data_IF_840094516107
#
_entry.id   IF_840094516107
#
_cell.length_a   1.000
_cell.length_b   1.000
_cell.length_c   1.000
_cell.angle_alpha   90.00
_cell.angle_beta   90.00
_cell.angle_gamma   90.00
#
_symmetry.space_group_name_H-M   'P 1'
#
loop_
_entity.id
_entity.type
_entity.pdbx_description
1 polymer ?
#
# COMPACT_ATOMS: atom_id res chain seq x y z
N UNK A 1 -18.00 -5.44 12.76
CA UNK A 1 -16.70 -6.52 13.44
C UNK A 1 -15.55 -6.77 12.33
N UNK A 2 -15.20 -5.36 12.58
CA UNK A 2 -14.14 -5.32 11.38
C UNK A 2 -12.48 -5.14 12.45
N UNK A 3 -13.02 -4.24 13.62
CA UNK A 3 -12.01 -4.31 14.20
C UNK A 3 -11.02 -5.20 14.72
N UNK A 4 -11.39 -6.11 14.30
CA UNK A 4 -9.88 -7.43 15.08
C UNK A 4 -9.00 -7.83 14.21
N UNK A 5 -9.47 -6.89 12.60
CA UNK A 5 -8.74 -6.92 11.51
C UNK A 5 -7.50 -5.91 11.59
N UNK A 6 -8.09 -4.78 12.32
CA UNK A 6 -7.75 -3.50 12.50
C UNK A 6 -6.39 -3.15 13.49
N UNK A 7 -7.30 -3.05 14.75
CA UNK A 7 -6.33 -2.59 15.75
C UNK A 7 -5.41 -3.32 16.04
N UNK A 8 -4.85 -4.74 16.13
CA UNK A 8 -4.07 -5.53 16.07
C UNK A 8 -2.42 -5.43 15.69
N UNK A 9 -2.85 -4.63 14.27
CA UNK A 9 -1.57 -4.29 12.99
C UNK A 9 -1.61 -3.17 12.87
N UNK A 10 -2.76 -2.00 13.11
CA UNK A 10 -2.53 -1.11 12.38
C UNK A 10 -1.04 -0.19 12.75
N UNK A 11 -0.62 0.01 14.19
CA UNK A 11 0.48 0.65 14.38
C UNK A 11 2.18 0.34 13.51
N UNK A 12 1.78 -1.48 13.43
CA UNK A 12 2.61 -2.46 12.94
C UNK A 12 3.06 -2.01 11.81
N UNK A 13 2.09 -1.54 10.92
CA UNK A 13 2.10 -1.64 9.39
C UNK A 13 1.50 -0.31 8.53
N UNK A 14 1.55 0.81 9.74
CA UNK A 14 1.65 2.36 9.31
C UNK A 14 2.79 2.48 8.54
N UNK A 15 2.63 3.76 7.86
CA UNK A 15 3.85 4.03 7.07
C UNK A 15 4.77 3.00 6.59
N UNK A 16 6.04 3.37 6.87
CA UNK A 16 6.75 1.78 6.39
C UNK A 16 7.22 1.08 7.65
N UNK A 17 6.55 0.91 8.41
CA UNK A 17 6.83 0.51 9.79
C UNK A 17 7.08 -1.51 9.58
N UNK A 18 5.47 -1.79 8.77
CA UNK A 18 5.79 -2.97 8.28
C UNK A 18 7.39 -3.59 7.71
N UNK A 19 8.48 -2.89 7.25
CA UNK A 19 9.65 -3.58 6.91
C UNK A 19 10.27 -3.80 8.47
N UNK A 20 10.04 -2.97 9.28
CA UNK A 20 10.61 -3.34 10.82
C UNK A 20 10.29 -4.75 11.55
N UNK A 21 8.92 -5.10 11.15
CA UNK A 21 8.68 -6.15 11.92
C UNK A 21 8.36 -7.54 11.43
N UNK A 22 8.94 -7.43 9.90
CA UNK A 22 8.98 -8.81 9.28
C UNK A 22 8.46 -9.90 9.21
N UNK A 23 8.72 -11.46 8.95
CA UNK A 23 8.29 -12.59 8.56
C UNK A 23 6.59 -12.56 9.33
N UNK A 24 6.99 -12.31 11.14
CA UNK A 24 6.17 -13.10 12.10
C UNK A 24 4.90 -11.93 11.93
N UNK A 25 4.65 -10.79 11.97
CA UNK A 25 3.56 -9.92 11.44
C UNK A 25 3.05 -10.12 9.80
N UNK A 26 3.87 -10.13 8.79
CA UNK A 26 2.99 -10.77 7.63
C UNK A 26 2.44 -12.34 7.59
N UNK A 27 3.14 -13.42 8.79
CA UNK A 27 1.97 -14.55 8.68
C UNK A 27 0.85 -14.14 9.50
N UNK A 28 0.92 -13.29 10.89
CA UNK A 28 -0.32 -13.14 11.12
C UNK A 28 -1.57 -12.07 10.53
N UNK A 29 -0.74 -11.60 9.77
CA UNK A 29 -1.98 -10.64 8.77
C UNK A 29 -2.60 -11.45 7.73
N UNK A 30 -1.57 -12.79 7.34
CA UNK A 30 -2.19 -13.31 6.07
C UNK A 30 -3.24 -14.98 6.75
N UNK A 31 -3.11 -14.44 7.97
CA UNK A 31 -4.18 -15.67 9.07
C UNK A 31 -5.38 -14.58 9.09
N UNK A 32 -4.76 -13.29 9.68
CA UNK A 32 -5.95 -12.50 10.26
C UNK A 32 -7.11 -12.14 8.24
N UNK A 33 -6.14 -12.49 7.15
CA UNK A 33 -6.73 -11.45 6.11
C UNK A 33 -7.90 -12.99 5.37
N UNK A 34 -7.38 -14.11 5.65
CA UNK A 34 -8.24 -15.20 5.18
C UNK A 34 -10.01 -14.72 5.09
N UNK A 35 -10.22 -14.46 6.23
CA UNK A 35 -11.88 -14.07 6.39
C UNK A 35 -12.55 -12.55 5.94
N UNK A 36 -11.27 -11.83 5.51
CA UNK A 36 -11.90 -10.34 4.93
C UNK A 36 -12.57 -10.39 3.32
N UNK A 37 -13.68 -9.94 3.16
CA UNK A 37 -14.51 -10.04 1.68
C UNK A 37 -13.68 -8.58 1.23
N UNK A 38 -13.91 -8.53 0.08
CA UNK A 38 -13.69 -7.22 -0.82
C UNK A 38 -14.58 -5.62 -0.44
N UNK A 39 -16.01 -6.08 0.16
CA UNK A 39 -16.84 -5.24 0.65
C UNK A 39 -15.97 -4.62 2.17
N UNK A 40 -15.53 -5.16 2.85
CA UNK A 40 -15.14 -4.67 3.97
C UNK A 40 -13.48 -3.97 3.84
N UNK A 41 -12.68 -4.91 2.95
CA UNK A 41 -11.13 -4.24 2.39
C UNK A 41 -11.79 -2.30 1.65
N UNK A 42 -13.34 -2.77 0.61
CA UNK A 42 -13.65 -1.06 0.42
C UNK A 42 -13.82 -0.33 1.24
N UNK A 43 -15.08 -0.69 2.29
CA UNK A 43 -15.16 0.12 3.75
C UNK A 43 -13.94 0.47 4.31
N UNK A 44 -12.98 0.06 4.95
CA UNK A 44 -11.91 0.41 5.37
C UNK A 44 -11.02 1.31 4.72
N UNK A 45 -10.54 1.46 3.30
CA UNK A 45 -10.42 2.00 2.39
C UNK A 45 -11.34 3.57 2.74
N UNK A 46 -12.69 3.99 3.15
CA UNK A 46 -13.38 4.90 3.26
C UNK A 46 -13.21 5.95 4.54
N UNK A 47 -12.49 5.07 5.55
CA UNK A 47 -12.72 5.64 6.67
C UNK A 47 -11.31 6.28 7.25
N UNK A 48 -11.01 6.52 8.55
CA UNK A 48 -9.57 7.13 8.59
C UNK A 48 -8.31 6.46 8.45
N UNK A 49 -7.43 6.74 8.72
CA UNK A 49 -5.96 6.68 8.47
C UNK A 49 -5.75 5.00 9.04
N UNK A 50 -5.86 5.05 9.99
CA UNK A 50 -6.40 3.61 10.78
C UNK A 50 -6.76 2.54 10.06
N UNK A 51 -7.51 2.16 9.38
CA UNK A 51 -8.91 1.73 8.80
C UNK A 51 -7.59 1.69 7.59
N UNK A 52 -7.34 2.83 6.67
CA UNK A 52 -7.06 2.81 5.55
C UNK A 52 -5.74 2.35 5.09
N UNK A 53 -4.89 1.95 6.05
CA UNK A 53 -3.77 1.26 6.13
C UNK A 53 -3.61 -0.06 6.09
N UNK A 54 -4.79 -0.59 7.03
CA UNK A 54 -5.14 -2.29 6.88
C UNK A 54 -6.04 -2.55 5.77
N UNK A 55 -6.57 -1.55 4.98
CA UNK A 55 -7.22 -1.80 4.34
C UNK A 55 -6.44 -1.95 2.79
N UNK A 56 -5.53 -0.95 3.00
CA UNK A 56 -4.31 -0.96 1.45
C UNK A 56 -3.77 -2.50 1.57
N UNK A 57 -3.60 -3.15 2.93
CA UNK A 57 -2.62 -4.12 3.20
C UNK A 57 -3.60 -5.12 3.01
N UNK A 58 -4.82 -5.53 2.95
CA UNK A 58 -5.63 -6.61 2.90
C UNK A 58 -6.17 -6.34 1.48
N UNK A 59 -5.59 -5.62 0.49
CA UNK A 59 -6.28 -5.21 -0.33
C UNK A 59 -5.49 -5.96 -1.81
N UNK A 60 -4.01 -6.32 -1.19
CA UNK A 60 -2.98 -6.81 -1.75
C UNK A 60 -3.66 -8.54 -2.18
N UNK A 61 -4.08 -8.83 -0.62
CA UNK A 61 -4.80 -10.36 -0.63
C UNK A 61 -5.76 -10.67 -1.45
N UNK A 62 -7.20 -9.65 -1.47
CA UNK A 62 -7.86 -9.56 -2.04
C UNK A 62 -8.31 -8.74 -3.77
N UNK A 63 -7.13 -8.98 -4.40
CA UNK A 63 -7.28 -8.48 -5.53
C UNK A 63 -8.90 -8.74 -6.38
N UNK A 64 -9.82 -7.54 -6.36
CA UNK A 64 -10.71 -7.26 -7.24
C UNK A 64 -10.80 -6.30 -8.13
N UNK A 65 -11.33 -6.06 -8.96
CA UNK A 65 -11.67 -4.49 -9.39
C UNK A 65 -11.89 -3.60 -8.80
N UNK A 66 -13.45 -3.61 -8.22
CA UNK A 66 -13.85 -2.78 -7.16
C UNK A 66 -13.04 -2.36 -5.90
N UNK A 67 -11.87 -3.37 -5.20
CA UNK A 67 -10.80 -2.91 -4.77
C UNK A 67 -9.81 -2.20 -5.30
N UNK A 68 -9.24 -2.16 -6.27
CA UNK A 68 -8.69 -1.17 -7.06
C UNK A 68 -8.62 -0.34 -7.20
N UNK A 69 -10.05 0.15 -7.72
CA UNK A 69 -10.73 1.51 -7.56
C UNK A 69 -10.65 2.33 -6.21
N UNK A 70 -11.18 1.57 -5.83
CA UNK A 70 -11.11 1.95 -4.10
C UNK A 70 -9.86 2.13 -3.57
N UNK A 71 -8.65 1.75 -3.75
CA UNK A 71 -7.10 1.63 -3.36
C UNK A 71 -6.69 3.46 -3.87
N UNK A 72 -7.23 3.66 -5.04
CA UNK A 72 -6.71 4.35 -5.98
C UNK A 72 -7.31 5.85 -5.53
N UNK A 73 -8.76 5.74 -5.41
CA UNK A 73 -9.26 6.71 -4.76
C UNK A 73 -9.11 6.94 -3.37
N UNK A 74 -8.45 6.46 -2.48
CA UNK A 74 -8.05 6.76 -1.18
C UNK A 74 -6.76 6.93 -1.59
N UNK A 75 -5.73 6.24 -2.35
CA UNK A 75 -4.33 7.05 -2.28
C UNK A 75 -4.62 8.33 -2.72
N UNK A 76 -5.28 8.81 -3.60
CA UNK A 76 -5.56 10.09 -4.30
C UNK A 76 -6.34 11.25 -3.51
N UNK A 77 -6.60 10.52 -2.36
CA UNK A 77 -7.56 11.45 -1.23
C UNK A 77 -6.88 11.53 0.03
N UNK A 78 -5.74 10.68 0.16
CA UNK A 78 -4.87 10.55 1.65
C UNK A 78 -4.57 11.86 1.80
N UNK A 79 -4.05 11.86 3.20
CA UNK A 79 -3.96 13.47 3.99
C UNK A 79 -2.72 13.31 4.48
N UNK A 80 -1.73 12.43 4.83
CA UNK A 80 -1.20 11.86 5.87
C UNK A 80 0.15 11.29 5.40
N UNK A 81 1.36 10.88 5.83
CA UNK A 81 1.80 9.74 5.44
C UNK A 81 2.03 8.63 6.40
N UNK A 82 1.05 8.39 7.01
CA UNK A 82 1.19 6.98 8.21
C UNK A 82 0.10 6.10 7.33
N UNK A 83 -0.62 6.42 5.87
CA UNK A 83 -1.36 5.30 5.17
C UNK A 83 -0.79 5.22 3.77
N UNK A 84 -0.04 6.75 3.36
CA UNK A 84 0.58 6.77 2.00
C UNK A 84 1.30 5.44 1.25
N UNK A 85 2.29 4.86 2.32
CA UNK A 85 3.05 4.36 1.67
C UNK A 85 2.33 3.29 1.60
N UNK A 86 1.60 2.48 2.45
CA UNK A 86 0.58 1.30 2.58
C UNK A 86 -0.38 1.48 1.09
N UNK A 87 -0.84 2.49 0.97
CA UNK A 87 -1.62 3.07 0.10
C UNK A 87 -1.12 2.75 -1.22
N UNK A 88 0.07 3.57 -1.43
CA UNK A 88 1.10 3.52 -3.09
C UNK A 88 1.29 1.99 -3.37
N UNK A 89 1.83 1.40 -1.89
CA UNK A 89 2.14 -0.15 -2.35
C UNK A 89 1.30 -0.71 -3.08
N UNK A 90 0.24 -0.72 -2.35
CA UNK A 90 -1.68 -1.30 -2.79
C UNK A 90 -1.82 -0.90 -4.44
N UNK A 91 -1.43 0.15 -4.37
CA UNK A 91 -2.18 1.08 -6.22
C UNK A 91 -0.99 0.40 -6.64
N UNK A 92 0.71 0.42 -6.88
CA UNK A 92 1.47 0.04 -7.70
C UNK A 92 1.29 -1.65 -7.90
N UNK A 93 0.77 -2.96 -6.71
CA UNK A 93 0.74 -4.31 -7.14
C UNK A 93 -0.53 -4.35 -7.87
N UNK A 94 -1.74 -3.39 -7.35
CA UNK A 94 -3.33 -3.97 -8.25
C UNK A 94 -3.30 -3.22 -9.29
N UNK A 95 -3.32 -2.20 -9.68
CA UNK A 95 -3.13 -1.15 -10.88
C UNK A 95 -1.95 -1.04 -11.74
N UNK A 96 -0.39 -1.08 -11.40
CA UNK A 96 0.29 -0.76 -11.92
C UNK A 96 0.52 0.68 -13.03
N UNK A 97 0.47 0.64 -13.81
CA UNK A 97 0.17 2.14 -15.05
C UNK A 97 -0.87 3.01 -14.19
N UNK A 98 -2.12 2.36 -14.15
CA UNK A 98 -3.30 3.34 -13.33
C UNK A 98 -2.93 3.80 -11.81
N UNK A 99 -2.11 3.78 -11.92
CA UNK A 99 -1.58 3.94 -10.14
C UNK A 99 -1.15 5.31 -10.58
N UNK A 100 -0.58 5.47 -11.34
CA UNK A 100 0.11 6.81 -11.79
C UNK A 100 -0.47 8.06 -11.49
N UNK A 101 -1.60 8.66 -11.67
CA UNK A 101 -2.74 9.91 -11.60
C UNK A 101 -3.04 9.69 -10.45
N UNK A 102 -3.14 9.04 -9.43
CA UNK A 102 -3.29 9.05 -7.91
C UNK A 102 -1.95 9.31 -7.26
N UNK A 103 -0.81 8.69 -7.90
CA UNK A 103 0.49 9.12 -7.05
C UNK A 103 0.71 10.79 -7.31
N UNK A 104 0.63 10.79 -8.53
CA UNK A 104 0.68 12.18 -8.82
C UNK A 104 -0.09 13.44 -8.54
N UNK A 105 -0.99 12.96 -8.05
CA UNK A 105 -2.24 13.75 -7.50
C UNK A 105 -1.61 13.92 -5.57
N UNK A 106 -1.32 12.87 -4.85
CA UNK A 106 -1.27 12.83 -3.83
C UNK A 106 0.09 13.32 -3.78
N UNK A 107 1.07 13.15 -4.62
CA UNK A 107 2.54 13.98 -4.62
C UNK A 107 2.01 15.97 -4.40
N UNK A 108 1.55 16.18 -5.55
CA UNK A 108 1.49 17.28 -5.73
C UNK A 108 0.41 18.07 -4.49
N UNK A 109 -0.45 17.59 -3.49
CA UNK A 109 -1.23 17.95 -2.53
C UNK A 109 0.16 17.96 -1.13
N UNK A 110 0.59 16.79 -1.54
CA UNK A 110 1.62 16.37 0.05
C UNK A 110 2.74 17.57 -0.13
N UNK A 111 3.26 17.91 -1.60
CA UNK A 111 4.03 19.36 -1.82
C UNK A 111 3.55 20.38 -0.94
N UNK A 112 2.31 20.30 -1.15
CA UNK A 112 1.51 22.25 -0.76
C UNK A 112 1.00 21.78 0.38
N UNK A 113 1.12 20.68 1.42
CA UNK A 113 0.77 20.83 2.39
C UNK A 113 1.57 20.41 3.47
N UNK A 114 3.04 20.02 3.16
CA UNK A 114 4.33 18.97 3.75
C UNK A 114 3.54 17.74 4.70
N UNK A 115 3.07 17.27 4.68
CA UNK A 115 2.25 15.87 4.89
C UNK A 115 3.82 14.81 5.31
N UNK A 116 4.58 14.52 4.34
CA UNK A 116 6.10 14.34 4.54
C UNK A 116 6.35 12.39 3.84
N UNK A 117 5.05 12.47 2.81
CA UNK A 117 5.40 10.92 1.88
C UNK A 117 6.14 11.15 0.88
N UNK A 118 6.11 12.18 -0.05
CA UNK A 118 6.38 12.65 -1.54
C UNK A 118 7.33 12.06 -2.06
N UNK A 119 8.80 11.64 -1.00
CA UNK A 119 9.55 11.07 -1.46
C UNK A 119 9.68 9.16 -1.80
N UNK A 120 8.67 9.11 -0.97
CA UNK A 120 7.81 7.49 -1.37
C UNK A 120 7.53 7.29 -2.54
N UNK A 121 6.17 8.61 -2.72
CA UNK A 121 5.21 8.46 -3.80
C UNK A 121 5.90 8.77 -4.89
N UNK A 122 7.35 9.00 -5.11
CA UNK A 122 7.86 9.36 -6.27
C UNK A 122 8.99 7.95 -6.46
N UNK A 123 9.29 7.47 -5.63
CA UNK A 123 9.44 5.96 -5.31
C UNK A 123 8.67 5.24 -6.37
N UNK A 124 7.04 4.99 -5.90
CA UNK A 124 6.04 3.85 -6.80
C UNK A 124 5.91 4.69 -7.56
N UNK A 125 5.95 5.97 -8.23
CA UNK A 125 5.55 6.70 -9.18
C UNK A 125 7.04 6.31 -10.48
N UNK A 126 8.62 6.37 -9.69
CA UNK A 126 9.63 5.68 -10.83
C UNK A 126 9.67 4.08 -10.79
N UNK A 127 9.26 3.32 -9.81
CA UNK A 127 9.01 1.88 -10.03
C UNK A 127 8.32 1.44 -11.18
N UNK A 128 6.71 1.91 -11.21
CA UNK A 128 5.72 1.73 -12.46
C UNK A 128 6.38 2.60 -13.72
N UNK A 129 7.01 3.75 -13.88
CA UNK A 129 7.69 4.21 -15.19
C UNK A 129 8.69 3.18 -15.47
N UNK A 130 9.60 2.57 -14.78
CA UNK A 130 10.54 1.80 -14.69
C UNK A 130 10.03 0.26 -15.59
N UNK A 131 8.88 -0.80 -14.99
CA UNK A 131 8.44 -1.34 -15.22
C UNK A 131 7.73 -1.53 -16.15
N UNK A 132 6.79 -0.27 -16.41
CA UNK A 132 6.05 -0.34 -17.35
C UNK A 132 6.21 0.47 -18.89
N UNK A 133 7.37 1.57 -18.45
CA UNK A 133 7.43 2.56 -19.43
C UNK A 133 6.43 3.43 -19.78
N UNK A 134 6.02 3.78 -19.01
CA UNK A 134 5.09 4.93 -18.69
C UNK A 134 5.68 6.28 -18.22
N UNK A 135 5.05 7.19 -18.87
CA UNK A 135 5.63 8.63 -18.19
C UNK A 135 4.61 9.34 -16.33
N UNK A 136 5.93 9.94 -16.44
CA UNK A 136 4.74 10.74 -14.75
C UNK A 136 6.19 11.93 -15.07
N UNK A 137 5.00 13.15 -14.20
CA UNK A 137 5.65 14.17 -14.11
C UNK A 137 6.29 14.57 -12.45
N UNK A 138 6.48 13.32 -11.96
CA UNK A 138 7.04 12.86 -10.09
C UNK A 138 8.80 12.81 -11.01
N UNK A 139 9.70 13.57 -9.77
CA UNK A 139 10.63 13.80 -9.51
C UNK A 139 11.43 12.04 -9.48
N UNK A 140 12.90 12.49 -9.96
CA UNK A 140 13.20 10.80 -9.46
C UNK A 140 14.13 10.82 -8.01
N UNK A 141 12.66 9.70 -7.59
CA UNK A 141 13.23 9.50 -5.81
C UNK A 141 14.96 10.05 -5.46
N UNK A 142 14.99 9.67 -4.11
CA UNK A 142 16.42 9.48 -3.83
C UNK A 142 16.59 7.63 -3.51
N UNK A 143 17.74 7.33 -3.64
CA UNK A 143 18.35 5.80 -3.48
C UNK A 143 17.41 5.60 -2.48
N UNK A 144 17.32 6.33 -0.90
CA UNK A 144 16.68 5.51 0.08
C UNK A 144 15.06 5.54 -0.12
N UNK A 145 14.71 6.47 -1.20
CA UNK A 145 13.34 6.23 -0.95
C UNK A 145 12.57 5.26 -2.15
N UNK A 146 13.82 4.79 -2.88
CA UNK A 146 13.68 3.75 -4.12
C UNK A 146 13.65 2.44 -2.86
N UNK A 147 14.89 2.48 -2.15
CA UNK A 147 15.33 1.07 -1.40
C UNK A 147 14.00 0.96 0.01
N UNK A 148 13.50 1.86 0.33
CA UNK A 148 12.36 1.63 1.09
C UNK A 148 11.47 1.10 0.77
N UNK A 149 10.50 2.02 -0.67
CA UNK A 149 9.78 1.20 -1.41
C UNK A 149 9.85 -0.09 -2.33
N UNK A 150 11.03 -0.33 -2.43
CA UNK A 150 11.46 -2.02 -2.61
C UNK A 150 11.00 -2.95 -1.65
N UNK A 151 11.23 -2.35 -0.15
CA UNK A 151 10.91 -3.40 0.92
C UNK A 151 9.56 -3.05 0.75
N UNK A 152 8.66 -1.99 1.22
CA UNK A 152 7.51 -2.08 0.74
C UNK A 152 6.80 -3.15 -0.07
N UNK A 153 7.00 -3.44 -1.17
CA UNK A 153 6.78 -3.88 -2.39
C UNK A 153 7.61 -5.63 -1.77
N UNK A 154 8.46 -5.75 -0.96
CA UNK A 154 8.50 -7.13 -1.24
C UNK A 154 7.86 -7.79 0.49
N UNK A 155 7.41 -6.68 1.15
CA UNK A 155 6.39 -7.09 2.08
C UNK A 155 5.09 -7.56 1.09
N UNK A 156 4.49 -6.95 0.43
CA UNK A 156 3.42 -7.11 0.02
C UNK A 156 3.34 -8.44 -0.81
N UNK A 157 4.17 -9.03 -1.60
CA UNK A 157 4.81 -9.65 -2.16
C UNK A 157 4.92 -11.05 -1.33
N UNK A 158 5.01 -11.39 -0.02
CA UNK A 158 5.31 -12.11 0.66
C UNK A 158 3.76 -12.29 1.50
N UNK A 159 3.21 -10.76 1.71
CA UNK A 159 1.86 -10.98 2.38
C UNK A 159 1.11 -12.27 1.20
N UNK A 160 1.41 -11.84 -0.05
CA UNK A 160 0.41 -12.65 -1.05
C UNK A 160 0.69 -13.52 -1.41
N UNK A 161 1.99 -14.38 -1.28
CA UNK A 161 2.55 -15.78 -1.57
C UNK A 161 1.77 -16.56 0.14
N UNK A 162 1.60 -15.92 1.56
CA UNK A 162 1.62 -16.50 2.31
C UNK A 162 -0.23 -16.64 1.97
N UNK A 163 -0.94 -15.58 1.68
CA UNK A 163 -2.54 -15.80 1.91
C UNK A 163 -3.09 -16.94 0.45
N UNK A 164 -2.10 -17.04 -0.39
CA UNK A 164 -2.35 -18.09 -1.50
C UNK A 164 -2.05 -19.57 -0.77
N UNK A 165 -1.47 -19.80 0.21
CA UNK A 165 -0.93 -21.21 0.62
C UNK A 165 0.20 -21.50 -0.39
N UNK A 166 0.95 -21.13 -0.59
CA UNK A 166 2.44 -21.23 -1.51
C UNK A 166 2.90 -20.29 -0.42
N UNK A 167 3.47 -21.93 0.41
CA UNK A 167 4.83 -21.86 0.94
C UNK A 167 5.78 -22.19 0.50
N UNK A 168 6.92 -20.72 0.18
CA UNK A 168 7.90 -21.11 -0.31
C UNK A 168 8.82 -21.24 0.90
N UNK A 169 8.73 -22.65 0.54
CA UNK A 169 9.47 -23.50 1.09
C UNK A 169 10.94 -23.25 1.08
N UNK A 170 12.03 -23.20 2.42
CA UNK A 170 13.77 -22.58 2.10
C UNK A 170 14.67 -23.34 0.98
#
# INVERSE_FOLDING_TARGET
>A
MIEHCVVPFYLDMMGTNAIRYGQPLITALADASRGVTPAQVTALLRDGWRPQVMGAWYSVTVARPEVTTAVLHALATSRGALDAPSLATAAVVLAGPEAIESLERYFAADQAKGWGASGIIAAAADHVRRHHHVATLLPLPTDADQDTFTALLDIARRLQAASSGDDLAP
#
